data_IF_563622394234
#
_entry.id   IF_563622394234
#
_cell.length_a   1.000
_cell.length_b   1.000
_cell.length_c   1.000
_cell.angle_alpha   90.00
_cell.angle_beta   90.00
_cell.angle_gamma   90.00
#
_symmetry.space_group_name_H-M   'P 1'
#
loop_
_entity.id
_entity.type
_entity.pdbx_description
1 polymer ?
#
# COMPACT_ATOMS: atom_id res chain seq x y z
N UNK A 1 -4.43 64.41 39.08
CA UNK A 1 -4.58 64.53 37.84
C UNK A 1 -4.50 63.27 36.73
N UNK A 2 -5.14 62.38 37.04
CA UNK A 2 -6.13 62.29 36.34
C UNK A 2 -6.40 62.72 34.76
N UNK A 3 -5.81 62.13 33.81
CA UNK A 3 -6.71 61.85 32.86
C UNK A 3 -7.17 60.41 32.33
N UNK A 4 -8.69 60.17 32.55
CA UNK A 4 -9.41 58.91 32.12
C UNK A 4 -9.75 59.61 30.55
N UNK A 5 -10.21 59.09 29.32
CA UNK A 5 -10.73 58.92 28.77
C UNK A 5 -11.61 57.82 27.55
N UNK A 6 -11.98 57.10 28.52
CA UNK A 6 -13.54 56.38 27.84
C UNK A 6 -13.44 56.75 26.70
N UNK A 7 -13.63 56.10 25.57
CA UNK A 7 -14.53 56.08 24.27
C UNK A 7 -15.15 54.41 23.64
N UNK A 8 -16.23 53.84 23.96
CA UNK A 8 -16.77 52.87 23.48
C UNK A 8 -17.26 52.77 21.81
N UNK A 9 -17.39 52.32 20.67
CA UNK A 9 -18.42 52.03 19.83
C UNK A 9 -18.90 50.67 19.75
N UNK A 10 -19.92 50.40 19.40
CA UNK A 10 -20.94 50.03 20.38
C UNK A 10 -21.88 49.16 18.81
N UNK A 11 -21.50 47.61 18.77
CA UNK A 11 -22.93 46.96 17.39
C UNK A 11 -23.24 47.81 16.14
N UNK A 12 -24.14 47.05 15.74
CA UNK A 12 -24.38 45.42 15.14
C UNK A 12 -24.32 44.55 13.65
N UNK A 13 -24.46 43.37 13.62
CA UNK A 13 -25.45 42.35 12.94
C UNK A 13 -24.93 42.31 11.48
N UNK A 14 -24.76 41.46 11.29
CA UNK A 14 -25.92 40.20 9.75
C UNK A 14 -25.82 38.51 10.39
N UNK A 15 -26.84 38.03 10.15
CA UNK A 15 -26.94 36.70 10.32
C UNK A 15 -27.66 36.43 8.63
N UNK A 16 -27.48 35.53 8.36
CA UNK A 16 -28.21 34.64 7.07
C UNK A 16 -27.00 33.83 5.71
N UNK A 17 -26.95 33.37 5.49
CA UNK A 17 -28.37 32.30 5.18
C UNK A 17 -28.42 30.68 5.11
N UNK A 18 -28.93 29.93 5.46
CA UNK A 18 -29.28 28.72 5.44
C UNK A 18 -29.66 28.66 3.59
N UNK A 19 -28.80 27.62 3.08
CA UNK A 19 -30.07 27.07 1.91
C UNK A 19 -30.03 25.42 2.37
N UNK A 20 -30.74 25.04 1.75
CA UNK A 20 -31.46 23.60 2.17
C UNK A 20 -30.74 22.65 1.10
N UNK A 21 -30.74 21.39 1.63
CA UNK A 21 -30.48 19.97 0.71
C UNK A 21 -31.25 19.98 -0.94
N UNK A 22 -30.48 19.96 -1.60
CA UNK A 22 -31.45 19.09 -2.64
C UNK A 22 -30.91 18.01 -2.79
N UNK A 23 -32.27 16.62 -2.88
CA UNK A 23 -32.09 15.47 -3.00
C UNK A 23 -32.39 15.37 -4.63
N UNK A 24 -30.73 14.68 -4.57
CA UNK A 24 -31.39 13.50 -6.42
C UNK A 24 -31.02 12.44 -5.87
N UNK A 25 -31.70 11.99 -5.18
CA UNK A 25 -32.20 10.23 -4.87
C UNK A 25 -33.41 10.20 -6.04
N UNK A 26 -33.42 9.64 -7.53
CA UNK A 26 -33.35 9.33 -8.16
C UNK A 26 -32.41 7.91 -8.76
N UNK A 27 -33.47 6.82 -7.80
CA UNK A 27 -34.29 5.60 -8.62
C UNK A 27 -33.72 5.27 -10.07
N UNK A 28 -33.13 3.93 -9.58
CA UNK A 28 -33.32 2.87 -10.21
C UNK A 28 -33.26 1.63 -10.20
N UNK A 29 -33.94 1.28 -8.90
CA UNK A 29 -34.32 -0.26 -8.54
C UNK A 29 -35.15 -0.67 -10.03
N UNK A 30 -34.24 -1.84 -10.55
CA UNK A 30 -35.49 -2.37 -11.88
C UNK A 30 -34.33 -3.38 -12.20
N UNK A 31 -33.84 -4.14 -11.87
CA UNK A 31 -33.72 -5.51 -12.39
C UNK A 31 -34.63 -6.45 -11.99
N UNK A 32 -35.54 -7.10 -12.45
CA UNK A 32 -36.55 -8.34 -12.13
C UNK A 32 -36.00 -9.14 -12.05
N UNK A 33 -36.50 -10.08 -11.28
CA UNK A 33 -36.32 -11.83 -11.19
C UNK A 33 -37.00 -13.01 -12.31
N UNK A 34 -36.14 -12.98 -13.20
CA UNK A 34 -36.35 -13.83 -13.81
C UNK A 34 -36.34 -15.33 -13.76
N UNK A 35 -37.06 -15.54 -12.95
CA UNK A 35 -37.41 -16.96 -12.54
C UNK A 35 -37.52 -17.63 -13.85
N UNK A 36 -36.69 -18.55 -14.01
CA UNK A 36 -37.10 -19.46 -15.38
C UNK A 36 -37.01 -21.21 -14.36
N UNK A 37 -37.75 -21.88 -14.40
CA UNK A 37 -38.45 -23.23 -13.98
C UNK A 37 -38.06 -23.81 -15.59
N UNK A 38 -37.09 -24.21 -15.74
CA UNK A 38 -36.50 -25.60 -16.45
C UNK A 38 -36.93 -26.82 -15.81
N UNK A 39 -37.42 -27.72 -15.76
CA UNK A 39 -37.34 -28.81 -15.48
C UNK A 39 -36.74 -29.94 -16.37
N UNK A 40 -35.84 -30.32 -16.36
CA UNK A 40 -35.28 -31.62 -17.17
C UNK A 40 -34.91 -32.53 -16.04
N UNK A 41 -35.67 -33.64 -15.35
CA UNK A 41 -35.57 -34.98 -15.22
C UNK A 41 -35.13 -35.80 -16.62
N UNK A 42 -33.54 -36.35 -16.27
CA UNK A 42 -33.61 -37.85 -16.66
C UNK A 42 -32.23 -38.22 -15.57
N UNK A 43 -32.47 -39.16 -15.05
CA UNK A 43 -31.57 -40.43 -14.49
C UNK A 43 -32.60 -41.69 -15.34
N UNK A 44 -32.00 -42.85 -15.42
CA UNK A 44 -30.63 -43.17 -14.67
C UNK A 44 -29.39 -44.27 -15.12
N UNK A 45 -28.43 -44.28 -15.05
CA UNK A 45 -27.35 -46.01 -14.96
C UNK A 45 -26.90 -46.11 -16.26
N UNK A 46 -25.52 -46.18 -16.10
CA UNK A 46 -25.26 -47.49 -15.75
C UNK A 46 -23.26 -47.43 -15.97
N UNK A 47 -22.92 -48.58 -15.21
CA UNK A 47 -21.82 -48.74 -14.68
C UNK A 47 -20.98 -48.95 -15.89
N UNK A 48 -19.14 -47.76 -16.36
CA UNK A 48 -18.48 -48.19 -17.17
C UNK A 48 -17.08 -47.35 -16.85
N UNK A 49 -16.55 -48.74 -15.93
CA UNK A 49 -14.62 -48.22 -15.68
C UNK A 49 -14.28 -48.17 -17.12
N UNK A 50 -14.03 -46.93 -17.78
CA UNK A 50 -12.91 -46.17 -18.50
C UNK A 50 -11.75 -46.06 -17.90
N UNK A 51 -10.94 -46.86 -17.88
CA UNK A 51 -9.49 -46.41 -17.85
C UNK A 51 -9.14 -45.75 -18.81
N UNK A 52 -8.79 -44.41 -18.98
CA UNK A 52 -8.07 -43.87 -19.81
C UNK A 52 -7.10 -42.61 -19.52
N UNK A 53 -5.73 -43.34 -19.40
CA UNK A 53 -4.01 -42.35 -19.28
C UNK A 53 -4.08 -41.97 -20.41
N UNK A 54 -4.10 -40.35 -20.27
CA UNK A 54 -4.14 -39.57 -21.79
C UNK A 54 -3.40 -38.32 -20.52
N UNK A 55 -2.25 -38.23 -19.76
CA UNK A 55 -0.60 -38.33 -20.39
C UNK A 55 -0.74 -36.64 -20.74
N UNK A 56 -0.37 -35.53 -20.25
CA UNK A 56 0.69 -34.28 -20.09
C UNK A 56 -0.19 -33.58 -21.65
N UNK A 57 -0.45 -32.21 -21.78
CA UNK A 57 -0.46 -31.13 -21.93
C UNK A 57 -0.47 -30.03 -21.12
N UNK A 58 -0.45 -29.91 -19.93
CA UNK A 58 -0.23 -28.30 -19.35
C UNK A 58 0.47 -27.57 -20.24
N UNK A 59 -0.01 -26.96 -21.12
CA UNK A 59 0.71 -25.52 -21.54
C UNK A 59 1.11 -24.67 -20.13
N UNK A 60 2.29 -24.88 -19.38
CA UNK A 60 2.65 -23.78 -19.32
C UNK A 60 3.26 -22.69 -20.50
N UNK A 61 2.43 -21.78 -20.03
CA UNK A 61 2.42 -20.05 -20.55
C UNK A 61 3.76 -20.11 -20.19
N UNK A 62 5.32 -19.92 -20.63
CA UNK A 62 6.02 -19.29 -20.17
C UNK A 62 6.02 -17.64 -20.87
N UNK A 63 5.17 -17.00 -20.01
CA UNK A 63 5.27 -15.22 -20.34
C UNK A 63 6.18 -14.63 -19.36
N UNK A 64 7.41 -14.41 -20.13
CA UNK A 64 8.30 -13.62 -19.85
C UNK A 64 8.55 -12.63 -18.45
N UNK A 65 9.18 -13.08 -17.47
CA UNK A 65 9.43 -11.81 -16.98
C UNK A 65 8.88 -11.45 -15.55
N UNK A 66 7.46 -12.09 -15.22
CA UNK A 66 6.84 -11.51 -14.32
C UNK A 66 5.48 -12.85 -13.79
N UNK A 67 6.31 -14.36 -13.87
CA UNK A 67 5.97 -15.06 -13.40
C UNK A 67 5.76 -14.89 -11.97
N UNK A 68 4.48 -15.29 -11.20
CA UNK A 68 4.35 -15.41 -9.31
C UNK A 68 5.16 -15.87 -8.92
N UNK A 69 6.00 -15.92 -8.37
CA UNK A 69 6.88 -17.19 -8.05
C UNK A 69 6.36 -18.19 -7.29
N UNK A 70 6.25 -19.48 -7.08
CA UNK A 70 5.92 -20.41 -6.46
C UNK A 70 6.79 -21.07 -5.48
N UNK A 71 7.94 -20.63 -5.39
CA UNK A 71 8.91 -20.89 -4.01
C UNK A 71 9.26 -19.85 -3.99
N UNK A 72 9.00 -18.94 -3.10
CA UNK A 72 9.58 -17.54 -2.41
C UNK A 72 10.03 -17.85 -1.54
N UNK A 73 11.27 -17.20 -1.18
CA UNK A 73 12.19 -16.92 0.07
C UNK A 73 11.22 -16.13 0.98
N UNK A 74 11.57 -16.94 2.07
CA UNK A 74 10.28 -16.35 3.36
C UNK A 74 10.38 -14.95 3.64
N UNK A 75 10.18 -13.80 3.06
CA UNK A 75 10.77 -12.39 3.35
C UNK A 75 10.06 -11.83 4.40
N UNK A 76 8.73 -12.73 4.85
CA UNK A 76 7.64 -12.69 6.13
C UNK A 76 8.42 -12.64 7.38
N UNK A 77 8.01 -11.23 7.91
CA UNK A 77 9.03 -11.33 9.46
C UNK A 77 8.54 -9.71 9.51
N UNK A 78 8.97 -9.45 10.58
CA UNK A 78 9.46 -8.10 11.13
C UNK A 78 10.77 -7.80 11.66
N UNK A 79 11.16 -6.76 11.12
CA UNK A 79 12.56 -6.34 10.27
C UNK A 79 12.77 -4.72 11.22
N UNK A 80 14.00 -4.44 11.96
CA UNK A 80 14.55 -3.04 12.47
C UNK A 80 15.06 -2.69 11.30
N UNK A 81 14.42 -1.49 10.86
CA UNK A 81 14.58 -0.95 9.68
C UNK A 81 15.62 0.59 10.18
N UNK A 82 17.13 0.20 9.22
CA UNK A 82 18.34 1.06 9.55
C UNK A 82 18.31 1.66 8.33
N UNK A 83 18.46 3.55 7.95
CA UNK A 83 18.84 4.07 6.49
C UNK A 83 20.32 4.51 7.21
N UNK A 84 21.04 4.71 5.89
CA UNK A 84 22.26 5.03 5.35
C UNK A 84 22.31 6.58 6.52
N UNK A 85 23.34 7.06 6.51
CA UNK A 85 23.63 8.46 7.17
C UNK A 85 23.73 9.42 5.82
N UNK A 86 23.14 10.68 6.63
CA UNK A 86 23.14 11.82 5.77
C UNK A 86 22.52 12.97 5.74
N UNK A 87 21.90 13.92 5.11
CA UNK A 87 21.11 15.17 5.28
C UNK A 87 19.85 15.30 4.49
N UNK A 88 18.86 15.36 4.45
CA UNK A 88 17.47 15.59 4.14
C UNK A 88 17.89 16.74 3.37
N UNK A 89 17.03 16.29 2.10
CA UNK A 89 16.87 17.43 0.99
C UNK A 89 16.17 18.82 1.28
N UNK A 90 16.31 20.16 1.43
CA UNK A 90 15.68 21.43 2.29
C UNK A 90 14.38 21.14 1.86
N UNK A 91 14.14 20.95 0.56
CA UNK A 91 12.61 20.50 0.54
C UNK A 91 11.53 19.65 1.01
N UNK A 92 12.08 18.84 1.58
CA UNK A 92 11.89 17.50 2.48
C UNK A 92 11.95 18.24 4.33
N UNK A 93 13.07 19.42 4.24
CA UNK A 93 12.67 19.60 5.81
C UNK A 93 12.24 20.96 5.77
N UNK A 94 11.56 21.51 4.76
CA UNK A 94 10.54 22.56 4.51
C UNK A 94 9.23 21.98 4.75
N UNK A 95 9.11 20.81 4.24
CA UNK A 95 7.96 20.53 4.50
C UNK A 95 7.69 19.36 5.87
N UNK A 96 8.78 19.25 6.63
CA UNK A 96 8.71 18.31 7.85
C UNK A 96 9.07 16.75 7.78
N UNK A 97 9.04 16.86 6.15
CA UNK A 97 9.15 15.00 6.05
C UNK A 97 10.63 14.61 6.14
N UNK A 98 10.52 13.36 6.99
CA UNK A 98 11.44 12.65 7.46
C UNK A 98 11.67 11.29 6.68
N UNK A 99 12.57 10.10 7.19
CA UNK A 99 12.73 9.22 6.82
C UNK A 99 11.72 8.01 8.33
N UNK A 100 11.17 7.34 7.34
CA UNK A 100 9.79 6.81 8.63
C UNK A 100 10.38 5.77 9.66
N UNK A 101 10.15 6.19 10.97
CA UNK A 101 10.32 5.12 11.74
C UNK A 101 9.80 4.13 12.53
N UNK A 102 10.20 3.11 13.16
CA UNK A 102 9.87 2.17 13.54
C UNK A 102 10.49 0.79 12.76
N UNK A 103 9.83 -0.45 12.92
CA UNK A 103 9.97 -1.49 12.35
C UNK A 103 9.41 -1.78 10.93
N UNK A 104 9.87 -2.48 9.58
CA UNK A 104 9.13 -3.08 8.59
C UNK A 104 8.58 -4.08 8.96
N UNK A 105 7.11 -4.43 9.14
CA UNK A 105 6.53 -5.33 9.14
C UNK A 105 6.09 -6.07 7.95
N UNK A 106 6.63 -7.46 7.46
CA UNK A 106 5.79 -7.73 6.08
C UNK A 106 5.16 -9.06 6.16
N UNK A 107 4.33 -9.20 5.56
CA UNK A 107 3.03 -10.46 5.27
C UNK A 107 3.47 -10.79 3.46
N UNK A 108 3.38 -11.89 3.78
CA UNK A 108 3.66 -12.67 2.52
C UNK A 108 2.36 -13.65 1.69
N UNK A 109 1.37 -13.64 0.53
CA UNK A 109 0.86 -14.30 0.46
C UNK A 109 1.15 -14.93 -1.17
N UNK A 110 1.68 -15.87 -1.30
CA UNK A 110 2.44 -16.21 -2.94
C UNK A 110 3.46 -15.13 -2.92
N UNK A 111 3.55 -14.46 -4.39
CA UNK A 111 4.02 -13.92 -4.68
C UNK A 111 4.20 -12.08 -4.34
N UNK A 112 2.99 -11.89 -3.34
CA UNK A 112 2.27 -10.57 -3.11
C UNK A 112 3.14 -10.42 -1.60
N UNK A 113 3.18 -9.32 -1.60
CA UNK A 113 3.52 -8.98 -0.13
C UNK A 113 2.75 -7.82 0.26
N UNK A 114 2.49 -7.77 1.45
CA UNK A 114 1.75 -6.84 2.07
C UNK A 114 2.85 -6.22 3.73
N UNK A 115 3.06 -5.34 3.64
CA UNK A 115 3.61 -4.83 4.65
C UNK A 115 3.03 -3.40 5.42
N UNK A 116 4.35 -2.84 6.50
CA UNK A 116 3.82 -1.46 6.80
C UNK A 116 4.86 -1.49 7.78
N UNK A 117 4.53 0.19 7.39
CA UNK A 117 5.99 0.90 8.22
C UNK A 117 5.36 2.36 8.55
N UNK A 118 5.69 2.74 9.89
CA UNK A 118 5.17 4.10 10.84
C UNK A 118 4.12 4.33 10.12
N UNK A 119 2.69 3.15 10.07
CA UNK A 119 1.51 3.53 9.88
C UNK A 119 1.05 3.70 8.81
N UNK A 120 1.81 3.65 7.66
CA UNK A 120 1.64 3.69 6.28
C UNK A 120 1.63 1.91 5.80
N UNK A 121 0.79 1.38 5.09
CA UNK A 121 0.19 0.26 4.43
C UNK A 121 0.75 0.16 2.97
N UNK A 122 1.74 -0.57 3.01
CA UNK A 122 3.03 -0.98 1.56
C UNK A 122 2.41 -2.48 0.77
N UNK A 123 2.38 -2.27 -0.27
CA UNK A 123 2.13 -3.32 -0.89
C UNK A 123 2.72 -4.01 -2.62
N UNK A 124 3.31 -4.97 -2.34
CA UNK A 124 3.90 -5.41 -3.68
C UNK A 124 4.22 -6.47 -4.01
N UNK A 125 5.68 -6.81 -4.48
CA UNK A 125 5.86 -8.24 -4.91
C UNK A 125 7.43 -9.05 -4.32
N UNK A 126 6.98 -9.92 -4.33
CA UNK A 126 8.70 -10.75 -4.24
C UNK A 126 9.20 -11.36 -5.58
N UNK A 127 9.87 -11.45 -6.15
CA UNK A 127 10.89 -12.52 -7.57
C UNK A 127 11.68 -13.23 -7.20
N UNK A 128 11.66 -14.09 -7.83
CA UNK A 128 12.14 -15.56 -7.84
C UNK A 128 13.84 -15.48 -7.73
N UNK A 129 14.56 -13.63 -8.02
CA UNK A 129 15.65 -13.44 -7.92
C UNK A 129 16.06 -13.43 -6.41
N UNK A 130 15.24 -12.99 -5.48
CA UNK A 130 14.78 -12.45 -3.92
C UNK A 130 15.16 -11.60 -4.01
N UNK A 131 14.63 -10.26 -5.17
CA UNK A 131 14.24 -8.93 -5.03
C UNK A 131 13.21 -8.63 -5.13
N UNK A 132 12.93 -7.55 -4.05
CA UNK A 132 11.36 -7.04 -3.86
C UNK A 132 11.03 -5.79 -4.41
N UNK A 133 9.76 -5.56 -3.99
CA UNK A 133 9.20 -4.20 -4.11
C UNK A 133 8.11 -4.13 -3.17
N UNK A 134 8.21 -2.69 -2.53
CA UNK A 134 7.21 -2.41 -1.31
C UNK A 134 6.85 -1.07 -1.35
N UNK A 135 5.06 -0.51 -2.22
CA UNK A 135 5.24 0.86 -2.43
C UNK A 135 3.74 0.79 -1.28
N UNK A 136 4.23 2.15 -0.46
CA UNK A 136 3.01 2.91 0.17
C UNK A 136 2.67 3.96 -0.54
N UNK A 137 1.25 4.82 -0.89
CA UNK A 137 0.67 5.81 -0.65
C UNK A 137 0.09 6.46 0.34
N UNK A 138 -0.09 7.63 1.00
CA UNK A 138 -1.30 7.92 1.71
C UNK A 138 -1.32 9.22 1.25
N UNK A 139 -2.68 9.91 1.72
CA UNK A 139 -2.89 11.26 1.64
C UNK A 139 -2.55 12.17 2.73
N UNK A 140 -1.58 12.93 2.15
CA UNK A 140 -1.38 14.13 3.08
C UNK A 140 -2.17 15.42 2.86
N UNK A 141 -2.88 15.94 3.24
CA UNK A 141 -3.88 17.27 3.50
C UNK A 141 -3.83 18.50 2.05
N UNK A 142 -4.52 17.40 0.97
CA UNK A 142 -5.18 17.43 -0.29
C UNK A 142 -3.84 16.94 -1.14
N UNK A 143 -2.48 16.91 -0.72
CA UNK A 143 -1.43 16.45 -1.34
C UNK A 143 -1.31 14.75 -1.69
N UNK A 144 0.16 14.12 -1.45
CA UNK A 144 0.60 13.14 -1.75
C UNK A 144 1.64 12.92 -1.14
N UNK A 145 1.57 11.50 -0.52
CA UNK A 145 3.10 11.14 0.48
C UNK A 145 3.32 9.37 -0.21
N UNK A 146 4.57 9.21 -0.85
CA UNK A 146 4.70 8.00 -1.35
C UNK A 146 5.59 7.34 -0.71
N UNK A 147 5.58 5.99 -0.51
CA UNK A 147 6.72 5.56 0.15
C UNK A 147 6.93 4.11 -0.81
N UNK A 148 8.49 3.93 -1.34
CA UNK A 148 8.83 3.24 -2.11
C UNK A 148 10.16 2.11 -1.58
N UNK A 149 9.99 1.10 -1.11
CA UNK A 149 10.85 0.21 -0.94
C UNK A 149 11.53 -0.88 -1.73
N UNK A 150 12.60 -0.74 -2.39
CA UNK A 150 13.14 -1.61 -3.59
C UNK A 150 14.10 -2.30 -2.74
N UNK A 151 14.71 -3.46 -3.19
CA UNK A 151 15.91 -4.27 -3.02
C UNK A 151 15.99 -5.37 -3.00
N UNK A 152 16.87 -6.57 -1.81
CA UNK A 152 16.98 -7.80 -1.93
C UNK A 152 17.06 -8.38 -0.97
N UNK A 153 16.79 -9.59 -0.54
CA UNK A 153 16.13 -10.49 0.74
C UNK A 153 17.26 -11.57 0.41
N UNK A 154 18.19 -11.61 1.71
CA UNK A 154 18.98 -12.54 2.03
C UNK A 154 18.81 -13.27 3.13
N UNK A 155 18.33 -14.21 2.64
CA UNK A 155 18.17 -15.50 3.74
C UNK A 155 18.66 -15.12 5.14
N UNK A 156 18.43 -15.56 6.07
CA UNK A 156 19.08 -15.97 7.26
C UNK A 156 19.81 -17.45 7.50
N UNK A 157 21.08 -17.70 8.10
CA UNK A 157 21.14 -19.08 8.14
C UNK A 157 20.39 -20.03 9.64
N UNK A 158 19.95 -21.44 8.61
CA UNK A 158 19.05 -22.02 9.87
C UNK A 158 19.66 -22.84 11.03
N UNK A 159 21.19 -22.63 11.30
CA UNK A 159 21.82 -23.13 12.37
C UNK A 159 22.06 -21.23 13.22
N UNK A 160 21.23 -20.49 12.88
CA UNK A 160 21.55 -19.37 14.02
C UNK A 160 22.28 -18.21 13.64
N UNK A 161 23.46 -18.14 12.80
CA UNK A 161 24.63 -17.87 12.50
C UNK A 161 24.65 -16.40 11.83
N UNK A 162 23.68 -16.22 11.25
CA UNK A 162 23.15 -15.13 10.67
C UNK A 162 22.22 -15.13 10.66
N UNK A 163 20.98 -13.61 10.81
CA UNK A 163 20.10 -13.33 10.68
C UNK A 163 19.36 -13.06 9.55
N UNK A 164 18.07 -13.46 9.05
CA UNK A 164 17.85 -12.86 7.79
C UNK A 164 17.91 -11.05 7.91
N UNK A 165 18.02 -10.49 5.96
CA UNK A 165 17.93 -9.23 5.99
C UNK A 165 17.28 -8.86 4.58
N UNK A 166 16.89 -7.53 4.72
CA UNK A 166 16.72 -6.74 3.80
C UNK A 166 17.70 -6.02 3.31
N UNK A 167 17.98 -5.67 2.25
CA UNK A 167 18.90 -4.36 1.75
C UNK A 167 18.92 -3.98 0.44
N UNK A 168 18.79 -2.22 0.51
CA UNK A 168 18.22 -1.36 -0.89
C UNK A 168 18.35 -0.27 -0.57
N UNK A 169 17.24 0.65 -1.74
CA UNK A 169 17.01 1.84 -1.62
C UNK A 169 15.63 2.20 -1.43
N UNK A 170 14.92 2.99 -0.21
CA UNK A 170 14.15 3.56 0.29
C UNK A 170 13.65 5.05 -0.37
N UNK A 171 12.76 5.29 -1.35
CA UNK A 171 12.24 6.91 -2.19
C UNK A 171 11.07 6.89 -1.44
N UNK A 172 10.80 8.11 -1.06
CA UNK A 172 9.90 9.03 -0.53
C UNK A 172 9.48 10.56 -1.59
N UNK A 173 8.47 10.31 -1.99
CA UNK A 173 8.10 11.46 -2.77
C UNK A 173 6.87 12.36 -1.91
N UNK A 174 7.26 13.40 -1.68
CA UNK A 174 6.07 14.44 -0.57
C UNK A 174 5.55 15.12 -1.89
N UNK A 175 4.10 15.82 -1.20
CA UNK A 175 3.57 17.00 -1.98
C UNK A 175 2.73 17.41 -0.91
N UNK A 176 2.28 18.60 -0.78
CA UNK A 176 0.98 19.05 -0.18
C UNK A 176 0.23 19.94 -0.86
N UNK A 177 -0.67 20.09 -0.98
CA UNK A 177 -1.72 20.58 -1.79
C UNK A 177 -1.63 22.32 -1.39
N UNK A 178 -1.44 23.39 -2.43
CA UNK A 178 -1.62 24.45 -1.95
C UNK A 178 -0.17 25.08 -1.50
N UNK A 179 0.84 24.53 -1.12
CA UNK A 179 1.98 24.56 -0.66
C UNK A 179 3.28 25.58 -1.96
N UNK A 180 3.60 26.59 -1.50
CA UNK A 180 4.55 27.21 -2.25
C UNK A 180 6.23 26.60 -2.23
N UNK A 181 6.27 25.82 -1.34
CA UNK A 181 7.40 24.74 -2.00
C UNK A 181 7.79 23.95 -2.66
N UNK A 182 8.63 23.68 -3.01
CA UNK A 182 9.03 22.63 -3.80
C UNK A 182 8.34 20.91 -3.52
N UNK A 183 7.57 20.38 -4.41
CA UNK A 183 8.10 18.61 -3.70
C UNK A 183 9.07 18.11 -3.32
N UNK A 184 9.07 17.36 -2.16
CA UNK A 184 9.53 16.28 -1.78
C UNK A 184 10.18 15.53 -2.09
N UNK A 185 11.47 15.26 -2.61
CA UNK A 185 11.58 13.80 -2.91
C UNK A 185 13.07 13.10 -2.28
N UNK A 186 13.30 12.37 -1.56
CA UNK A 186 14.48 11.74 -0.68
C UNK A 186 14.55 10.07 -1.55
N UNK A 187 15.50 10.11 -1.40
CA UNK A 187 16.21 8.83 -1.43
C UNK A 187 17.44 8.13 -0.70
N UNK A 188 17.29 6.99 0.26
CA UNK A 188 18.37 6.96 1.20
C UNK A 188 18.30 4.93 0.99
N UNK A 189 19.38 4.83 1.01
CA UNK A 189 19.59 3.20 1.38
C UNK A 189 19.74 3.08 2.45
N UNK A 190 18.95 1.95 2.53
CA UNK A 190 18.60 0.73 4.08
C UNK A 190 19.48 -0.62 3.71
N UNK A 191 18.92 -0.81 5.59
CA UNK A 191 19.04 -2.10 5.79
C UNK A 191 18.13 -2.51 6.74
N UNK A 192 17.64 -3.49 6.65
CA UNK A 192 16.81 -4.22 8.22
C UNK A 192 16.92 -5.50 8.22
N UNK A 193 17.38 -6.00 9.51
CA UNK A 193 17.62 -7.15 10.05
C UNK A 193 16.75 -7.85 11.03
N UNK A 194 16.21 -9.39 11.05
CA UNK A 194 15.27 -10.04 11.53
C UNK A 194 15.79 -9.70 13.49
N UNK A 195 15.06 -8.85 14.35
CA UNK A 195 15.64 -9.14 15.69
C UNK A 195 15.90 -10.77 15.79
#
# INVERSE_FOLDING_TARGET
>A
MDHRLDSAADTPHRPGAHVPLRQDQRRNANHPLEALTLRARNRPMTSGRLWLVALGLLGTGCDGGTAACTDCPPIEGRYDLEFAEGTLPAACVSEGVGLPTGPLDIQRAGAQLTGSVAGVTLQGSIYPNSTFLLLGNQVADGGSDSLNFTGNYTPGSADGGTAAQLSGAFTRGFTRAGSTNAPCSLTRAFTAARP
#
